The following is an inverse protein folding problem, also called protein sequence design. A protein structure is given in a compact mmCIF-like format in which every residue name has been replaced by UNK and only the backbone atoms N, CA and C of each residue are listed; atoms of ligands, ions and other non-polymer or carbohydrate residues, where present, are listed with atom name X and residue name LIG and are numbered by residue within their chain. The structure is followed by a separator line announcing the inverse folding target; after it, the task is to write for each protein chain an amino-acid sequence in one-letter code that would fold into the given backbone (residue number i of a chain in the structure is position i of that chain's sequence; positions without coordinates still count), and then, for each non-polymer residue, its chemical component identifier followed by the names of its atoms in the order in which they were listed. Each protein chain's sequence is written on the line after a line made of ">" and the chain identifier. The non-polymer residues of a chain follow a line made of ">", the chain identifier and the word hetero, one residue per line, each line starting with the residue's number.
data_IF_881674822669
#
_entry.id   IF_881674822669
#
_cell.length_a   1.000
_cell.length_b   1.000
_cell.length_c   1.000
_cell.angle_alpha   90.00
_cell.angle_beta   90.00
_cell.angle_gamma   90.00
#
_symmetry.space_group_name_H-M   'P 1'
#
loop_
_entity.id
_entity.type
_entity.pdbx_description
1 polymer ?
#
# COMPACT_ATOMS: atom_id res chain seq x y z
N UNK A 1 -14.32 -20.79 25.13
CA UNK A 1 -13.39 -20.18 25.39
C UNK A 1 -12.43 -19.69 24.26
N UNK A 2 -12.27 -18.55 23.97
CA UNK A 2 -11.90 -17.45 22.85
C UNK A 2 -9.86 -18.28 22.91
N UNK A 3 -9.59 -18.46 21.62
CA UNK A 3 -8.09 -19.18 21.55
C UNK A 3 -7.22 -17.91 21.86
N UNK A 4 -6.48 -18.48 23.05
CA UNK A 4 -5.58 -17.03 23.97
C UNK A 4 -4.27 -17.40 23.10
N UNK A 5 -3.92 -18.72 22.76
CA UNK A 5 -2.63 -18.86 21.90
C UNK A 5 -2.11 -17.69 20.97
N UNK A 6 -1.39 -16.96 20.81
CA UNK A 6 -0.78 -16.16 20.22
C UNK A 6 -0.29 -16.76 18.62
N UNK A 7 0.26 -17.78 18.57
CA UNK A 7 0.10 -18.48 17.43
C UNK A 7 -0.47 -18.93 16.57
N UNK A 8 -1.72 -20.02 17.28
CA UNK A 8 -2.86 -20.44 16.81
C UNK A 8 -4.07 -19.17 15.83
N UNK A 9 -3.74 -18.02 16.77
CA UNK A 9 -4.41 -16.96 16.04
C UNK A 9 -3.64 -16.58 14.74
N UNK A 10 -1.96 -16.62 14.76
CA UNK A 10 -0.80 -15.92 13.27
C UNK A 10 -1.31 -17.21 12.49
N UNK A 11 -1.28 -18.23 12.57
CA UNK A 11 -1.39 -19.55 11.68
C UNK A 11 -2.95 -19.47 11.05
N UNK A 12 -4.30 -19.13 11.82
CA UNK A 12 -5.40 -18.87 11.15
C UNK A 12 -5.27 -17.99 10.06
N UNK A 13 -4.90 -16.34 10.76
CA UNK A 13 -4.80 -15.73 9.98
C UNK A 13 -3.90 -15.99 8.74
N UNK A 14 -2.63 -16.15 8.77
CA UNK A 14 -1.61 -16.59 7.46
C UNK A 14 -2.29 -17.85 6.78
N UNK A 15 -2.72 -18.58 7.08
CA UNK A 15 -3.94 -19.87 6.41
C UNK A 15 -5.04 -19.07 5.38
N UNK A 16 -5.26 -17.93 5.88
CA UNK A 16 -6.19 -16.83 5.11
C UNK A 16 -6.01 -15.80 4.19
N UNK A 17 -4.73 -15.62 4.24
CA UNK A 17 -4.11 -14.78 3.57
C UNK A 17 -3.34 -15.20 1.86
N UNK A 18 -4.32 -14.84 0.93
CA UNK A 18 -3.77 -15.15 -0.23
C UNK A 18 -2.34 -15.32 -0.49
N UNK A 19 -1.97 -15.99 -1.16
CA UNK A 19 -0.09 -16.51 -1.63
C UNK A 19 -0.19 -15.64 -2.45
N UNK A 20 -0.85 -14.62 -3.17
CA UNK A 20 -0.34 -14.14 -4.32
C UNK A 20 1.02 -12.63 -4.01
N UNK A 21 2.09 -13.02 -5.13
CA UNK A 21 3.51 -12.11 -4.99
C UNK A 21 2.55 -11.46 -6.28
N UNK A 22 3.48 -10.21 -6.24
CA UNK A 22 3.23 -9.10 -7.27
C UNK A 22 5.18 -8.83 -7.67
N UNK A 23 5.37 -8.20 -8.50
CA UNK A 23 6.92 -7.64 -9.12
C UNK A 23 6.27 -6.27 -9.00
N UNK A 24 7.10 -5.38 -8.21
CA UNK A 24 7.52 -4.26 -7.55
C UNK A 24 8.11 -3.71 -8.91
N UNK A 25 7.62 -2.84 -9.17
CA UNK A 25 8.64 -1.42 -10.53
C UNK A 25 10.01 -0.94 -9.56
N UNK A 26 10.76 -1.06 -10.72
CA UNK A 26 12.36 -0.66 -10.45
C UNK A 26 12.64 0.62 -9.57
N UNK A 27 11.63 1.32 -9.83
CA UNK A 27 11.93 2.38 -8.89
C UNK A 27 11.54 1.98 -7.27
N UNK A 28 10.79 1.44 -6.86
CA UNK A 28 10.17 1.03 -5.54
C UNK A 28 11.02 -0.27 -5.03
N UNK A 29 11.82 -0.90 -6.42
CA UNK A 29 12.44 -2.18 -5.68
C UNK A 29 13.72 -1.19 -5.68
N UNK A 30 14.40 -0.56 -6.27
CA UNK A 30 15.93 -0.06 -6.10
C UNK A 30 15.32 0.53 -4.66
N UNK A 31 14.43 1.38 -3.93
CA UNK A 31 14.34 2.03 -3.13
C UNK A 31 14.13 0.87 -2.11
N UNK A 32 13.27 0.32 -1.93
CA UNK A 32 13.80 -1.14 -1.03
C UNK A 32 14.93 -1.12 -0.48
N UNK A 33 16.08 -1.53 -1.54
CA UNK A 33 17.13 -2.36 -1.31
C UNK A 33 18.01 -0.78 -0.72
N UNK A 34 18.16 0.15 -1.32
CA UNK A 34 18.89 1.19 -1.08
C UNK A 34 18.15 2.08 0.05
N UNK A 35 17.20 2.49 -0.09
CA UNK A 35 16.66 3.43 1.27
C UNK A 35 15.23 3.62 1.47
N UNK A 36 15.41 1.93 2.00
CA UNK A 36 13.84 1.84 2.86
C UNK A 36 13.35 2.91 3.42
N UNK A 37 13.59 3.82 4.36
CA UNK A 37 13.27 4.84 4.79
C UNK A 37 12.68 5.91 4.03
N UNK A 38 12.87 6.27 2.85
CA UNK A 38 12.93 6.85 1.65
C UNK A 38 11.05 6.26 1.19
N UNK A 39 10.84 5.06 1.12
CA UNK A 39 9.75 4.47 0.78
C UNK A 39 8.68 4.61 1.17
N UNK A 40 8.80 4.55 2.84
CA UNK A 40 8.26 4.67 4.51
C UNK A 40 7.49 6.01 4.23
N UNK A 41 8.33 7.16 3.20
CA UNK A 41 8.35 8.63 3.80
C UNK A 41 6.78 8.89 2.39
N UNK A 42 7.56 8.33 1.13
CA UNK A 42 6.87 8.19 -0.06
C UNK A 42 5.19 7.53 0.43
N UNK A 43 5.55 6.11 1.32
CA UNK A 43 3.72 5.96 1.68
C UNK A 43 2.97 6.40 2.38
N UNK A 44 3.68 7.13 3.72
CA UNK A 44 3.05 8.34 4.18
C UNK A 44 2.43 9.59 4.32
N UNK A 45 3.45 9.90 2.68
CA UNK A 45 2.83 10.99 2.08
C UNK A 45 1.50 10.34 1.02
N UNK A 46 1.34 9.86 0.83
CA UNK A 46 0.48 9.06 0.05
C UNK A 46 -0.82 8.74 1.06
N UNK A 47 -0.83 8.43 2.09
CA UNK A 47 -1.46 8.29 3.04
C UNK A 47 -2.48 9.66 3.52
N UNK A 48 -1.61 10.52 3.51
CA UNK A 48 -2.06 11.85 3.87
C UNK A 48 -2.85 12.36 2.95
N UNK A 49 -2.35 12.54 1.73
CA UNK A 49 -3.66 12.48 0.27
C UNK A 49 -4.58 11.84 -0.01
N UNK A 50 -4.25 10.78 0.22
CA UNK A 50 -5.51 9.89 0.19
C UNK A 50 -6.70 10.16 1.27
N UNK A 51 -6.06 10.46 2.43
CA UNK A 51 -7.40 11.11 3.61
C UNK A 51 -7.85 12.57 3.07
N UNK A 52 -7.14 13.46 2.28
CA UNK A 52 -7.34 14.52 1.95
C UNK A 52 -8.47 14.84 0.69
N UNK A 53 -8.23 13.61 -0.35
CA UNK A 53 -8.91 13.73 -1.22
C UNK A 53 -9.99 12.94 -1.69
N UNK A 54 -10.63 11.83 -0.01
CA UNK A 54 -10.99 10.90 0.14
C UNK A 54 -12.75 11.34 -0.62
N UNK A 55 -13.63 10.62 -1.51
CA UNK A 55 -14.90 11.08 -2.12
C UNK A 55 -14.35 12.11 -3.04
N UNK A 56 -13.52 12.28 -3.91
CA UNK A 56 -12.98 12.82 -4.98
C UNK A 56 -13.39 11.58 -5.94
N UNK A 57 -14.63 12.54 -7.28
CA UNK A 57 -14.53 11.97 -8.08
C UNK A 57 -13.75 11.34 -9.02
N UNK A 58 -12.85 12.42 -9.70
CA UNK A 58 -11.48 12.06 -10.09
C UNK A 58 -9.90 12.91 -9.70
N UNK A 59 -8.88 11.81 -9.53
CA UNK A 59 -7.92 12.74 -9.16
C UNK A 59 -6.84 12.33 -10.27
N UNK A 60 -6.00 12.94 -10.36
CA UNK A 60 -5.14 12.87 -10.99
C UNK A 60 -3.68 12.66 -10.35
N UNK A 61 -2.45 12.14 -11.03
CA UNK A 61 -1.14 12.23 -10.08
C UNK A 61 -0.34 12.23 -11.56
N UNK A 62 0.68 13.32 -11.11
CA UNK A 62 1.78 14.06 -11.74
C UNK A 62 2.75 13.14 -11.67
N UNK A 63 3.13 12.74 -12.47
CA UNK A 63 4.70 12.02 -12.24
C UNK A 63 4.60 10.63 -11.14
N UNK A 64 3.73 9.99 -11.26
CA UNK A 64 3.79 9.04 -10.29
C UNK A 64 4.70 8.12 -10.35
N UNK A 65 5.62 8.01 -10.95
CA UNK A 65 7.13 7.12 -11.28
C UNK A 65 6.56 5.49 -11.54
N UNK A 66 6.46 4.34 -10.40
CA UNK A 66 5.90 2.98 -11.15
C UNK A 66 4.54 2.87 -10.21
N UNK A 67 3.68 4.14 -9.86
CA UNK A 67 2.72 4.00 -8.95
C UNK A 67 2.60 2.98 -7.73
N UNK A 68 3.88 2.91 -7.02
CA UNK A 68 3.72 2.16 -5.58
C UNK A 68 2.91 2.95 -4.68
N UNK A 69 2.71 4.35 -4.73
CA UNK A 69 2.00 4.85 -3.55
C UNK A 69 0.63 4.76 -4.25
N UNK A 70 0.08 5.22 -5.74
CA UNK A 70 -0.95 4.99 -6.20
C UNK A 70 -2.08 4.15 -5.68
N UNK A 71 -1.74 2.88 -5.44
CA UNK A 71 -2.41 2.09 -4.39
C UNK A 71 -3.66 2.53 -3.42
N UNK A 72 -2.62 3.60 -2.50
CA UNK A 72 -3.30 3.69 -1.10
C UNK A 72 -4.17 4.66 -1.71
N UNK A 73 -4.14 5.45 -2.94
CA UNK A 73 -4.88 6.91 -3.14
C UNK A 73 -6.29 5.88 -4.03
N UNK A 74 -5.99 5.31 -4.67
CA UNK A 74 -7.19 4.38 -5.15
C UNK A 74 -8.19 3.65 -4.73
N UNK A 75 -8.01 3.64 -3.74
CA UNK A 75 -9.11 2.84 -2.63
C UNK A 75 -9.71 4.05 -1.94
N UNK A 76 -9.10 5.40 -1.83
CA UNK A 76 -9.82 6.71 -1.04
C UNK A 76 -10.81 7.59 -2.36
N UNK A 77 -10.92 7.41 -3.30
CA UNK A 77 -11.03 7.76 -4.97
C UNK A 77 -11.77 6.84 -5.54
N UNK A 78 -13.28 7.59 -6.70
CA UNK A 78 -13.34 6.75 -7.49
C UNK A 78 -13.23 6.75 -8.61
N UNK A 79 -12.37 7.37 -9.75
CA UNK A 79 -11.44 7.00 -10.25
C UNK A 79 -10.08 7.99 -10.01
N UNK A 80 -8.85 7.33 -10.21
CA UNK A 80 -7.21 7.57 -10.44
C UNK A 80 -7.35 7.00 -11.51
N UNK A 81 -6.14 8.41 -12.27
CA UNK A 81 -5.76 9.07 -12.92
C UNK A 81 -3.95 8.72 -13.26
#
# INVERSE_FOLDING_TARGET
>A
MKKKDSKELWLEIDSSIPKKSFTLGPYASDLYFNDPAMLAFIASRYKFCAKMLSGFNTVMEIGCGDAFGGAILAKQVNRLI
#
